data_IF_404080401292
#
_entry.id   IF_404080401292
#
_cell.length_a   1.000
_cell.length_b   1.000
_cell.length_c   1.000
_cell.angle_alpha   90.00
_cell.angle_beta   90.00
_cell.angle_gamma   90.00
#
_symmetry.space_group_name_H-M   'P 1'
#
loop_
_entity.id
_entity.type
_entity.pdbx_description
1 polymer ?
#
# COMPACT_ATOMS: atom_id res chain seq x y z
N UNK A 1 13.96 9.23 -1.13
CA UNK A 1 13.27 9.97 -2.00
C UNK A 1 13.18 9.76 -3.06
N UNK A 2 12.16 10.38 -3.95
CA UNK A 2 12.39 10.21 -5.61
C UNK A 2 11.70 11.61 -6.17
N UNK A 3 12.06 11.27 -7.65
CA UNK A 3 11.28 12.70 -8.58
C UNK A 3 10.21 12.08 -9.30
N UNK A 4 10.01 10.47 -9.36
CA UNK A 4 8.79 10.12 -9.88
C UNK A 4 7.92 10.94 -9.42
N UNK A 5 6.70 11.23 -10.32
CA UNK A 5 5.31 10.97 -10.04
C UNK A 5 4.40 10.14 -9.50
N UNK A 6 5.08 9.15 -9.41
CA UNK A 6 4.06 7.71 -8.95
C UNK A 6 5.28 6.66 -8.31
N UNK A 7 4.60 5.85 -7.61
CA UNK A 7 5.51 4.49 -6.91
C UNK A 7 4.50 3.20 -6.97
N UNK A 8 5.02 2.54 -7.16
CA UNK A 8 4.71 0.99 -6.70
C UNK A 8 5.43 0.64 -5.32
N UNK A 9 4.79 0.27 -4.79
CA UNK A 9 4.95 -0.51 -3.27
C UNK A 9 4.74 -2.01 -3.39
N UNK A 10 5.50 -2.50 -2.99
CA UNK A 10 6.09 -4.08 -3.09
C UNK A 10 5.81 -4.22 -1.73
N UNK A 11 5.08 -5.86 -1.20
CA UNK A 11 5.46 -6.26 0.00
C UNK A 11 4.93 -8.07 -0.13
N UNK A 12 5.25 -7.76 1.34
CA UNK A 12 4.77 -9.64 1.24
C UNK A 12 3.41 -9.44 2.31
N UNK A 13 2.24 -10.17 2.50
CA UNK A 13 1.23 -10.16 3.03
C UNK A 13 1.40 -11.53 3.19
N UNK A 14 1.61 -12.31 4.29
CA UNK A 14 1.27 -13.89 4.57
C UNK A 14 -0.09 -14.15 5.47
N UNK A 15 -1.07 -15.17 4.74
CA UNK A 15 -1.90 -15.42 5.64
C UNK A 15 -1.93 -16.98 5.78
N UNK A 16 -2.59 -17.83 6.88
CA UNK A 16 -2.43 -19.08 6.73
C UNK A 16 -3.80 -19.00 5.69
N UNK A 17 -4.75 -18.58 5.23
CA UNK A 17 -6.42 -18.03 4.77
C UNK A 17 -6.11 -17.78 3.47
N UNK A 18 -7.29 -18.58 2.51
CA UNK A 18 -7.31 -17.89 1.46
C UNK A 18 -8.07 -16.29 2.19
N UNK A 19 -8.33 -15.58 1.20
CA UNK A 19 -9.12 -14.04 2.02
C UNK A 19 -8.20 -12.79 2.09
N UNK A 20 -7.14 -12.72 2.58
CA UNK A 20 -6.36 -11.28 2.66
C UNK A 20 -6.54 -10.50 1.30
N UNK A 21 -6.88 -9.09 1.94
CA UNK A 21 -6.37 -8.03 0.66
C UNK A 21 -5.88 -7.03 1.63
N UNK A 22 -5.17 -6.39 0.41
CA UNK A 22 -4.35 -5.49 0.82
C UNK A 22 -5.24 -4.52 0.05
N UNK A 23 -4.78 -3.44 1.05
CA UNK A 23 -5.27 -2.05 0.77
C UNK A 23 -4.76 -0.85 0.68
N UNK A 24 -4.40 0.27 0.06
CA UNK A 24 -3.66 1.21 0.34
C UNK A 24 -4.29 2.58 0.38
N UNK A 25 -4.03 3.69 0.69
CA UNK A 25 -4.20 5.45 1.01
C UNK A 25 -3.17 6.02 1.28
N UNK A 26 -3.06 7.28 0.29
CA UNK A 26 -2.51 8.08 0.60
C UNK A 26 -3.19 9.26 2.32
N UNK A 27 -2.24 10.29 2.73
CA UNK A 27 -2.81 10.97 3.38
C UNK A 27 -3.82 12.51 2.22
N UNK A 28 -2.88 12.21 1.09
CA UNK A 28 -4.02 13.19 -0.01
C UNK A 28 -5.01 12.50 -0.41
N UNK A 29 -5.63 11.36 -0.21
CA UNK A 29 -7.40 10.78 -0.51
C UNK A 29 -6.69 9.95 -1.43
N UNK A 30 -5.80 9.65 -2.03
CA UNK A 30 -5.96 8.52 -3.19
C UNK A 30 -5.63 7.30 -2.43
N UNK A 31 -6.21 6.50 -3.03
CA UNK A 31 -6.41 5.00 -2.48
C UNK A 31 -6.58 3.79 -3.60
N UNK A 32 -6.56 2.42 -2.71
CA UNK A 32 -6.75 1.58 -4.44
C UNK A 32 -6.22 0.25 -3.37
N UNK A 33 -6.74 -1.09 -4.10
CA UNK A 33 -6.14 -1.92 -3.83
C UNK A 33 -4.71 -2.48 -4.23
N UNK A 34 -3.97 -3.63 -3.36
CA UNK A 34 -2.29 -4.07 -4.17
C UNK A 34 -3.06 -5.79 -4.61
N UNK A 35 -2.41 -5.93 -5.48
CA UNK A 35 -2.57 -7.21 -6.19
C UNK A 35 -1.62 -8.40 -5.82
N UNK A 36 -1.91 -9.37 -6.10
CA UNK A 36 -0.98 -10.66 -5.84
C UNK A 36 -1.13 -11.08 -4.54
N UNK A 37 -0.98 -12.90 -3.83
CA UNK A 37 -0.58 -12.80 -2.84
C UNK A 37 0.35 -13.91 -2.96
N UNK A 38 1.28 -14.55 -1.74
CA UNK A 38 1.43 -13.65 -0.32
C UNK A 38 2.08 -12.33 -0.88
N UNK A 39 2.95 -12.03 -1.88
CA UNK A 39 3.78 -11.05 -2.74
C UNK A 39 2.95 -10.23 -3.61
N UNK A 40 2.77 -9.34 -2.91
CA UNK A 40 1.44 -8.03 -3.19
C UNK A 40 2.56 -6.73 -4.00
N UNK A 41 1.23 -6.45 -4.85
CA UNK A 41 1.96 -5.25 -5.62
C UNK A 41 1.06 -3.91 -5.75
N UNK A 42 1.27 -2.41 -5.20
CA UNK A 42 0.27 -1.63 -5.36
C UNK A 42 0.36 -1.50 -7.18
N UNK A 43 -1.09 -0.93 -7.28
CA UNK A 43 -1.08 -0.10 -8.81
C UNK A 43 -0.22 1.48 -8.27
N UNK A 44 0.62 1.79 -9.57
CA UNK A 44 0.77 3.59 -9.21
C UNK A 44 0.40 4.10 -8.55
N UNK A 45 0.93 4.46 -7.45
CA UNK A 45 0.60 5.56 -6.57
C UNK A 45 0.83 6.94 -6.40
N UNK A 46 0.00 7.47 -6.74
CA UNK A 46 0.31 9.35 -7.27
C UNK A 46 0.92 9.80 -5.80
N UNK A 47 2.24 10.44 -6.48
CA UNK A 47 2.59 11.11 -5.12
C UNK A 47 2.71 12.72 -5.86
N UNK A 48 2.73 14.00 -4.83
CA UNK A 48 2.63 14.72 -4.35
C UNK A 48 3.83 15.59 -4.12
N UNK A 49 4.25 16.76 -4.55
CA UNK A 49 5.55 16.96 -4.19
C UNK A 49 5.68 17.02 -2.56
N UNK A 50 6.83 16.88 -2.01
CA UNK A 50 6.79 16.59 -0.36
C UNK A 50 6.48 15.57 0.21
N UNK A 51 6.27 15.62 1.71
CA UNK A 51 6.05 13.84 1.50
C UNK A 51 4.33 13.36 1.66
N UNK A 52 4.73 12.26 1.16
CA UNK A 52 3.45 11.30 0.73
C UNK A 52 3.30 10.20 1.97
N UNK A 53 2.84 10.29 2.66
CA UNK A 53 2.39 8.82 3.52
C UNK A 53 1.41 8.57 2.49
N UNK A 54 1.53 7.38 3.18
CA UNK A 54 1.11 5.87 2.18
C UNK A 54 0.66 4.63 3.64
N UNK A 55 -0.69 4.32 3.94
CA UNK A 55 -0.60 3.56 5.09
C UNK A 55 -0.97 2.54 3.75
N UNK A 56 -0.30 1.33 4.16
CA UNK A 56 -0.98 -0.17 3.35
C UNK A 56 -1.36 -1.24 4.53
N UNK A 57 -2.34 -1.24 4.80
CA UNK A 57 -3.70 -2.25 5.40
C UNK A 57 -3.84 -3.61 4.78
N UNK A 58 -3.46 -4.65 5.27
CA UNK A 58 -3.90 -6.28 5.21
C UNK A 58 -4.62 -6.57 5.86
N UNK A 59 -5.94 -7.17 5.56
CA UNK A 59 -7.55 -7.45 6.44
C UNK A 59 -7.58 -8.79 5.77
N UNK A 60 -7.98 -10.21 6.82
CA UNK A 60 -8.22 -11.23 5.96
C UNK A 60 -9.91 -11.29 6.29
N UNK A 61 -10.23 -12.32 5.91
CA UNK A 61 -11.49 -12.95 5.45
C UNK A 61 -12.08 -12.90 7.33
N UNK A 62 -11.43 -13.25 8.33
CA UNK A 62 -11.65 -13.61 9.84
C UNK A 62 -12.13 -12.00 10.20
N UNK A 63 -11.60 -11.06 9.21
CA UNK A 63 -11.67 -9.71 10.04
C UNK A 63 -10.52 -8.97 10.84
N UNK A 64 -9.07 -9.64 11.02
CA UNK A 64 -8.40 -9.52 11.51
C UNK A 64 -7.47 -8.79 10.28
N UNK A 65 -6.75 -7.42 10.98
CA UNK A 65 -6.42 -6.33 10.09
C UNK A 65 -4.84 -6.17 11.17
N UNK A 66 -3.96 -5.36 9.44
CA UNK A 66 -2.61 -5.05 9.96
C UNK A 66 -2.50 -4.20 9.19
N UNK A 67 -1.28 -3.21 9.49
CA UNK A 67 -1.23 -1.78 9.01
C UNK A 67 0.23 -1.48 8.77
N UNK A 68 0.94 -0.86 7.98
CA UNK A 68 1.88 -0.18 8.15
C UNK A 68 2.32 1.10 7.11
N UNK A 69 2.78 1.96 7.71
CA UNK A 69 2.73 3.50 6.60
C UNK A 69 4.46 3.38 6.24
N UNK A 70 4.24 3.79 5.27
CA UNK A 70 5.63 4.09 4.53
C UNK A 70 5.53 5.98 4.18
N UNK A 71 6.48 6.95 4.47
CA UNK A 71 6.52 7.76 4.08
C UNK A 71 7.71 7.66 2.66
N UNK A 72 6.82 8.67 1.71
CA UNK A 72 7.66 8.70 0.42
C UNK A 72 7.96 10.34 0.39
N UNK A 73 9.32 10.92 0.48
CA UNK A 73 9.32 11.86 -0.08
C UNK A 73 9.77 12.11 -1.68
N UNK A 74 8.54 13.14 -2.54
CA UNK A 74 9.11 13.65 -3.46
C UNK A 74 9.69 15.10 -3.43
N UNK A 75 11.06 14.39 -4.59
CA UNK A 75 11.20 16.28 -4.75
C UNK A 75 10.67 17.02 -6.30
#
# INVERSE_FOLDING_TARGET
>A
MTTAASAVIRGMATDNVAGTAVLWQTAAGASGAAAGLPQFATTAIPLNRGINRITIRARDAAGNESFRTVSITRR
#
